data_IF_420662957650
#
_entry.id   IF_420662957650
#
_cell.length_a   1.000
_cell.length_b   1.000
_cell.length_c   1.000
_cell.angle_alpha   90.00
_cell.angle_beta   90.00
_cell.angle_gamma   90.00
#
_symmetry.space_group_name_H-M   'P 1'
#
loop_
_entity.id
_entity.type
_entity.pdbx_description
1 polymer ?
#
# COMPACT_ATOMS: atom_id res chain seq x y z
N UNK A 1 -33.11 29.05 -12.61
CA UNK A 1 -31.33 28.45 -11.71
C UNK A 1 -31.19 29.11 -10.55
N UNK A 2 -31.20 28.70 -9.54
CA UNK A 2 -31.09 28.97 -8.08
C UNK A 2 -29.24 29.19 -7.93
N UNK A 3 -28.77 29.95 -8.36
CA UNK A 3 -27.56 29.63 -8.08
C UNK A 3 -27.05 29.77 -6.18
N UNK A 4 -27.09 28.47 -5.79
CA UNK A 4 -26.67 27.94 -4.55
C UNK A 4 -25.47 28.76 -4.25
N UNK A 5 -25.76 29.88 -3.40
CA UNK A 5 -24.48 30.32 -2.38
C UNK A 5 -23.40 29.36 -2.11
N UNK A 6 -22.19 29.20 -2.91
CA UNK A 6 -21.26 28.38 -2.32
C UNK A 6 -21.02 28.78 -1.40
N UNK A 7 -20.21 28.15 0.13
CA UNK A 7 -19.79 27.90 1.52
C UNK A 7 -18.67 28.91 0.63
N UNK A 8 -18.76 29.89 2.26
CA UNK A 8 -17.46 30.51 1.66
C UNK A 8 -16.22 29.39 2.12
N UNK A 9 -15.01 29.36 1.13
CA UNK A 9 -13.55 29.25 1.32
C UNK A 9 -12.84 28.94 3.10
N UNK A 10 -12.50 28.03 3.68
CA UNK A 10 -12.29 27.93 5.20
C UNK A 10 -11.11 29.43 5.57
N UNK A 11 -11.42 30.14 6.83
CA UNK A 11 -10.32 31.07 6.93
C UNK A 11 -8.90 30.55 7.41
N UNK A 12 -8.03 31.09 7.36
CA UNK A 12 -6.35 30.67 7.73
C UNK A 12 -7.07 30.58 9.60
N UNK A 13 -7.41 31.18 10.20
CA UNK A 13 -7.76 30.83 11.58
C UNK A 13 -8.72 29.67 11.56
N UNK A 14 -9.57 28.96 10.97
CA UNK A 14 -10.66 28.00 11.11
C UNK A 14 -9.83 27.08 10.78
N UNK A 15 -8.51 26.86 9.85
CA UNK A 15 -7.28 25.85 9.50
C UNK A 15 -6.60 25.63 10.56
N UNK A 16 -6.17 26.31 11.04
CA UNK A 16 -5.34 26.19 12.43
C UNK A 16 -5.81 25.87 13.67
N UNK A 17 -7.25 26.09 13.93
CA UNK A 17 -7.93 25.47 14.74
C UNK A 17 -8.20 24.29 14.09
N UNK A 18 -8.78 23.61 12.88
CA UNK A 18 -9.13 22.05 12.63
C UNK A 18 -7.69 21.46 12.81
N UNK A 19 -6.47 22.11 12.58
CA UNK A 19 -5.32 21.88 12.56
C UNK A 19 -4.99 21.28 14.28
N UNK A 20 -4.70 21.74 15.30
CA UNK A 20 -5.09 21.66 16.54
C UNK A 20 -6.18 20.78 16.90
N UNK A 21 -7.20 20.30 16.03
CA UNK A 21 -8.47 19.88 16.75
C UNK A 21 -8.01 18.13 15.92
N UNK A 22 -7.46 18.47 14.92
CA UNK A 22 -7.17 17.34 14.17
C UNK A 22 -5.57 16.45 15.23
N UNK A 23 -5.53 17.25 15.77
CA UNK A 23 -4.12 16.52 17.02
C UNK A 23 -4.37 16.41 18.18
N UNK A 24 -5.94 16.36 18.61
CA UNK A 24 -6.08 16.08 19.65
C UNK A 24 -6.38 14.73 20.03
N UNK A 25 -6.03 14.62 21.59
CA UNK A 25 -6.26 12.68 21.87
C UNK A 25 -7.80 12.43 21.86
N UNK A 26 -8.89 13.64 22.19
CA UNK A 26 -10.29 13.08 22.38
C UNK A 26 -10.52 12.78 20.77
N UNK A 27 -11.33 11.58 20.84
CA UNK A 27 -11.89 10.27 19.25
C UNK A 27 -12.68 11.75 19.00
N UNK A 28 -13.86 12.31 20.13
CA UNK A 28 -14.93 12.84 19.57
C UNK A 28 -14.61 14.17 18.52
N UNK A 29 -13.31 15.18 19.21
CA UNK A 29 -12.82 16.29 18.84
C UNK A 29 -12.25 16.17 17.05
N UNK A 30 -11.51 14.66 17.21
CA UNK A 30 -10.67 14.34 15.93
C UNK A 30 -11.82 14.20 15.02
N UNK A 31 -12.70 12.96 15.29
CA UNK A 31 -14.02 12.79 14.41
C UNK A 31 -14.79 13.81 13.78
N UNK A 32 -14.43 14.51 14.65
CA UNK A 32 -15.75 15.97 14.15
C UNK A 32 -14.64 16.77 13.13
N UNK A 33 -12.76 17.31 13.67
CA UNK A 33 -12.19 17.84 12.55
C UNK A 33 -12.17 16.96 11.37
N UNK A 34 -11.82 16.21 11.24
CA UNK A 34 -11.40 14.95 10.39
C UNK A 34 -12.51 15.31 9.25
N UNK A 35 -13.71 15.14 10.03
CA UNK A 35 -15.24 14.93 8.83
C UNK A 35 -15.05 16.70 8.26
N UNK A 36 -14.69 17.29 8.70
CA UNK A 36 -15.10 19.02 9.26
C UNK A 36 -13.57 19.31 7.65
N UNK A 37 -12.60 18.96 7.52
CA UNK A 37 -11.68 18.77 6.50
C UNK A 37 -11.82 18.03 5.14
N UNK A 38 -12.45 17.16 5.64
CA UNK A 38 -13.00 15.87 4.19
C UNK A 38 -13.90 16.09 3.67
N UNK A 39 -15.02 17.17 3.71
CA UNK A 39 -15.98 17.75 3.74
C UNK A 39 -15.74 18.61 2.89
N UNK A 40 -15.17 19.82 3.67
CA UNK A 40 -13.74 21.12 2.77
C UNK A 40 -13.28 20.89 1.92
N UNK A 41 -12.91 19.45 1.67
CA UNK A 41 -12.04 18.68 0.13
C UNK A 41 -13.27 18.62 -0.56
N UNK A 42 -14.13 17.92 -0.37
CA UNK A 42 -15.27 17.66 -1.14
C UNK A 42 -15.80 18.64 -1.85
N UNK A 43 -15.97 19.59 -0.90
CA UNK A 43 -16.96 21.60 -1.31
C UNK A 43 -16.11 22.28 -2.17
N UNK A 44 -14.75 21.48 -2.32
CA UNK A 44 -13.74 22.88 -2.76
C UNK A 44 -13.00 23.80 -2.00
N UNK A 45 -13.94 24.08 -0.90
CA UNK A 45 -13.32 24.88 0.57
C UNK A 45 -12.08 24.73 0.94
N UNK A 46 -11.22 24.09 0.81
CA UNK A 46 -9.87 23.42 1.13
C UNK A 46 -8.98 23.53 -0.21
N UNK A 47 -8.37 24.88 -0.26
CA UNK A 47 -7.06 24.91 -1.27
C UNK A 47 -6.49 23.72 -1.61
N UNK A 48 -5.67 23.55 -2.76
CA UNK A 48 -4.25 22.44 -2.69
C UNK A 48 -3.46 22.91 -1.55
N UNK A 49 -2.69 23.73 -1.70
CA UNK A 49 -1.08 24.59 -0.91
C UNK A 49 -1.76 24.52 0.59
N UNK A 50 -3.60 24.66 0.97
CA UNK A 50 -3.70 24.70 2.42
C UNK A 50 -3.67 23.02 2.83
N UNK A 51 -4.28 22.20 2.16
CA UNK A 51 -4.22 20.61 2.24
C UNK A 51 -2.78 20.13 2.22
N UNK A 52 -1.90 20.79 1.40
CA UNK A 52 -0.40 20.43 1.78
C UNK A 52 -0.03 21.18 3.09
N UNK A 53 -0.04 22.13 3.26
CA UNK A 53 0.05 22.97 4.96
C UNK A 53 -0.22 22.14 5.44
N UNK A 54 -1.38 21.61 5.90
CA UNK A 54 -1.99 20.87 7.01
C UNK A 54 -1.62 19.40 7.23
N UNK A 55 -0.82 18.57 5.64
CA UNK A 55 -0.24 17.50 5.89
C UNK A 55 1.16 18.04 6.18
N UNK A 56 1.58 19.07 5.91
CA UNK A 56 3.08 19.16 6.68
C UNK A 56 3.17 19.53 7.87
N UNK A 57 2.52 19.68 8.89
CA UNK A 57 1.67 20.14 10.44
C UNK A 57 2.14 18.37 10.76
N UNK A 58 1.31 17.36 10.50
CA UNK A 58 1.03 16.25 10.55
C UNK A 58 1.81 15.18 10.57
N UNK A 59 3.09 15.72 9.48
CA UNK A 59 4.38 14.89 9.12
C UNK A 59 5.41 15.52 10.18
N UNK A 60 5.47 16.91 10.39
CA UNK A 60 6.32 17.42 11.41
C UNK A 60 6.21 17.02 12.80
N UNK A 61 4.89 17.25 13.63
CA UNK A 61 4.98 17.04 14.54
C UNK A 61 4.60 15.74 14.67
N UNK A 62 4.49 15.31 16.21
CA UNK A 62 3.85 13.16 16.42
C UNK A 62 2.32 13.02 16.07
N UNK A 63 1.70 13.91 15.23
CA UNK A 63 0.67 13.80 14.64
C UNK A 63 0.60 13.18 13.75
N UNK A 64 1.07 12.52 13.16
CA UNK A 64 1.05 11.75 11.73
C UNK A 64 0.94 10.13 12.41
N UNK A 65 1.60 9.63 13.34
CA UNK A 65 1.60 8.70 14.14
C UNK A 65 0.43 8.94 14.90
N UNK A 66 -0.46 9.55 15.79
CA UNK A 66 -1.42 9.99 16.30
C UNK A 66 -3.23 9.42 15.27
N UNK A 67 -2.70 10.31 14.21
CA UNK A 67 -3.61 10.09 13.05
C UNK A 67 -3.85 8.68 12.31
N UNK A 68 -2.25 7.69 12.39
CA UNK A 68 -2.27 6.70 11.68
C UNK A 68 -2.86 5.80 12.73
N UNK A 69 -2.72 6.38 14.30
CA UNK A 69 -3.02 5.18 15.38
C UNK A 69 -4.90 5.26 14.85
N UNK A 70 -5.65 6.48 14.49
CA UNK A 70 -6.96 6.38 14.78
C UNK A 70 -6.96 6.11 13.33
N UNK A 71 -6.60 5.67 12.45
CA UNK A 71 -7.18 4.94 11.40
C UNK A 71 -6.68 3.31 11.63
N UNK A 72 -5.78 2.82 12.33
CA UNK A 72 -6.12 1.22 13.02
C UNK A 72 -7.30 0.92 14.21
N UNK A 73 -7.79 2.22 14.60
CA UNK A 73 -8.26 1.88 16.01
C UNK A 73 -9.34 1.07 15.80
N UNK A 74 -9.84 -0.05 15.69
CA UNK A 74 -11.05 -1.11 15.13
C UNK A 74 -11.76 -0.71 16.20
N UNK A 75 -11.73 -0.32 17.74
CA UNK A 75 -12.97 -0.30 18.66
C UNK A 75 -13.92 0.74 18.49
N UNK A 76 -13.20 1.99 17.73
CA UNK A 76 -14.20 3.23 17.19
C UNK A 76 -13.98 3.28 15.35
N UNK A 77 -14.97 2.70 14.71
CA UNK A 77 -14.96 2.66 14.08
C UNK A 77 -15.33 4.33 12.82
N UNK A 78 -15.88 4.86 13.39
CA UNK A 78 -16.71 6.33 13.37
C UNK A 78 -15.41 7.28 13.01
N UNK A 79 -14.25 6.90 13.92
CA UNK A 79 -13.48 7.62 14.06
C UNK A 79 -11.76 6.92 13.57
N UNK A 80 -11.85 5.49 12.82
CA UNK A 80 -10.99 4.81 11.66
C UNK A 80 -11.43 5.73 10.66
N UNK A 81 -12.80 5.47 10.02
CA UNK A 81 -13.58 6.12 8.73
C UNK A 81 -12.96 7.92 8.99
N UNK A 82 -13.24 8.25 9.69
CA UNK A 82 -12.91 9.56 9.53
C UNK A 82 -11.46 10.20 9.23
N UNK A 83 -10.56 9.29 9.82
CA UNK A 83 -8.81 9.48 9.83
C UNK A 83 -9.09 8.96 8.44
N UNK A 84 -9.41 7.87 7.72
CA UNK A 84 -8.88 7.35 6.11
C UNK A 84 -10.00 8.40 5.16
N UNK A 85 -10.95 8.90 5.62
CA UNK A 85 -11.85 10.00 4.78
C UNK A 85 -10.56 10.77 4.73
N UNK A 86 -10.30 11.90 5.61
CA UNK A 86 -9.21 12.54 5.88
C UNK A 86 -8.00 12.50 4.90
N UNK A 87 -7.28 11.25 5.36
CA UNK A 87 -6.32 10.93 4.66
C UNK A 87 -6.04 10.86 3.38
N UNK A 88 -7.19 10.37 2.85
CA UNK A 88 -7.53 9.85 1.20
C UNK A 88 -7.90 11.15 1.00
N UNK A 89 -8.77 12.05 1.31
CA UNK A 89 -9.07 12.96 0.39
C UNK A 89 -7.34 14.20 0.54
N UNK A 90 -6.37 14.11 1.70
CA UNK A 90 -5.03 14.56 1.16
C UNK A 90 -4.05 13.94 0.43
N UNK A 91 -4.58 12.90 0.24
CA UNK A 91 -3.42 12.10 -0.65
C UNK A 91 -3.08 12.55 -1.60
N UNK A 92 -3.51 13.41 -2.39
CA UNK A 92 -2.80 13.78 -3.62
C UNK A 92 -1.58 15.18 -3.34
N UNK A 93 -2.03 15.54 -2.22
CA UNK A 93 -0.60 16.43 -1.21
C UNK A 93 0.07 15.51 -1.13
N UNK A 94 -0.05 14.56 -0.29
CA UNK A 94 1.39 13.58 0.26
C UNK A 94 2.64 13.47 -0.42
N UNK A 95 2.80 13.29 -1.68
CA UNK A 95 4.11 13.24 -2.17
C UNK A 95 4.88 14.84 -2.23
N UNK A 96 3.67 15.75 -2.54
CA UNK A 96 4.65 17.46 -2.63
C UNK A 96 5.03 17.74 -1.26
N UNK A 97 3.88 16.73 -0.33
CA UNK A 97 4.61 17.20 1.09
C UNK A 97 5.84 16.43 1.69
N UNK A 98 5.95 14.95 1.52
CA UNK A 98 6.70 14.41 1.64
C UNK A 98 8.31 14.73 0.83
N UNK A 99 7.89 15.04 -0.51
CA UNK A 99 9.03 15.79 -1.10
C UNK A 99 9.90 17.13 -0.67
N UNK A 100 9.20 18.11 0.15
CA UNK A 100 9.35 19.15 0.86
C UNK A 100 10.12 18.99 2.30
N UNK A 101 10.17 17.79 2.83
CA UNK A 101 10.79 17.15 3.98
C UNK A 101 12.85 17.09 4.29
N UNK A 102 12.44 17.48 5.10
CA UNK A 102 14.56 17.09 4.92
C UNK A 102 14.48 15.68 4.90
N UNK A 103 15.84 14.83 4.51
CA UNK A 103 15.99 13.95 4.15
C UNK A 103 15.98 13.06 5.65
N UNK A 104 16.50 13.43 6.82
CA UNK A 104 16.27 12.68 8.08
C UNK A 104 14.93 12.91 8.53
N UNK A 105 14.25 13.77 8.03
CA UNK A 105 12.31 13.83 8.40
C UNK A 105 11.70 12.74 7.70
N UNK A 106 12.22 12.78 6.10
CA UNK A 106 11.49 11.70 5.23
C UNK A 106 11.81 9.96 5.97
N UNK A 107 12.96 9.91 6.58
CA UNK A 107 13.42 8.60 7.39
C UNK A 107 12.56 8.70 8.21
N UNK A 108 12.34 9.45 9.19
CA UNK A 108 11.59 9.30 10.35
C UNK A 108 10.04 8.93 10.09
N UNK A 109 9.54 9.66 9.04
CA UNK A 109 8.03 9.68 8.71
C UNK A 109 8.19 8.02 8.21
N UNK A 110 9.18 8.22 7.52
CA UNK A 110 9.19 6.40 6.56
C UNK A 110 8.61 5.45 7.58
N UNK A 111 9.63 5.60 8.90
CA UNK A 111 10.38 4.30 9.65
C UNK A 111 8.32 4.45 10.46
N UNK A 112 7.91 6.13 10.73
CA UNK A 112 6.65 5.86 11.33
C UNK A 112 5.32 5.12 10.64
N UNK A 113 5.91 5.33 9.26
CA UNK A 113 4.35 4.61 8.58
C UNK A 113 5.05 3.08 8.21
N UNK A 114 6.05 2.61 8.37
CA UNK A 114 6.15 1.50 8.24
C UNK A 114 5.73 0.46 9.58
N UNK A 115 6.28 1.05 10.69
CA UNK A 115 6.23 0.41 12.32
C UNK A 115 4.29 0.44 12.03
N UNK A 116 3.53 1.20 11.73
CA UNK A 116 2.15 1.80 11.97
C UNK A 116 1.60 0.86 10.86
N UNK A 117 1.55 0.84 10.24
CA UNK A 117 0.48 0.90 8.86
C UNK A 117 1.01 -0.36 8.28
N UNK A 118 1.61 -1.23 8.41
CA UNK A 118 2.15 -2.74 8.65
C UNK A 118 1.58 -3.64 9.09
N UNK A 119 0.38 -5.01 8.26
CA UNK A 119 0.21 -5.78 8.83
C UNK A 119 1.26 -6.35 10.02
N UNK A 120 0.59 -6.97 11.52
CA UNK A 120 1.69 -7.81 12.41
C UNK A 120 1.04 -8.88 11.97
N UNK A 121 -0.39 -9.23 12.04
CA UNK A 121 -1.49 -10.46 12.10
C UNK A 121 -1.75 -10.92 11.15
N UNK A 122 -1.85 -11.78 10.78
CA UNK A 122 -2.74 -12.24 9.79
C UNK A 122 -4.48 -11.70 9.24
N UNK A 123 -4.83 -11.72 10.82
CA UNK A 123 -6.24 -11.47 11.34
C UNK A 123 -6.47 -9.99 11.29
N UNK A 124 -5.36 -9.37 11.20
CA UNK A 124 -5.63 -7.83 10.85
C UNK A 124 -6.12 -6.91 10.07
N UNK A 125 -6.00 -8.03 8.47
CA UNK A 125 -6.60 -7.64 7.61
C UNK A 125 -8.04 -7.50 7.62
N UNK A 126 -9.35 -8.25 8.66
CA UNK A 126 -10.52 -7.65 8.88
C UNK A 126 -10.78 -6.28 8.49
N UNK A 127 -10.87 -5.91 7.76
CA UNK A 127 -11.29 -4.19 7.33
C UNK A 127 -12.60 -4.05 7.03
N UNK A 128 -13.68 -3.63 7.54
CA UNK A 128 -14.84 -3.41 7.08
C UNK A 128 -14.78 -2.39 5.50
N UNK A 129 -15.36 -2.99 5.02
CA UNK A 129 -15.93 -2.41 3.54
C UNK A 129 -16.94 -0.98 4.04
N UNK A 130 -17.04 0.36 3.34
CA UNK A 130 -17.43 0.98 3.57
C UNK A 130 -18.30 1.50 2.16
N UNK A 131 -19.62 1.42 2.47
CA UNK A 131 -20.09 2.23 1.31
C UNK A 131 -19.83 3.48 0.43
N UNK A 132 -21.08 4.19 -0.25
CA UNK A 132 -20.89 5.50 -0.69
C UNK A 132 -21.99 6.30 0.31
N UNK A 133 -22.74 5.69 1.13
CA UNK A 133 -23.68 6.29 2.15
C UNK A 133 -22.36 6.39 3.62
N UNK A 134 -21.69 5.68 3.39
CA UNK A 134 -21.11 5.53 4.78
C UNK A 134 -19.60 6.39 4.31
N UNK A 135 -18.86 6.68 3.50
CA UNK A 135 -17.78 7.43 3.13
C UNK A 135 -17.70 8.44 2.42
N UNK A 136 -17.05 9.32 2.49
CA UNK A 136 -17.27 10.58 1.57
C UNK A 136 -16.24 10.34 0.81
N UNK A 137 -14.97 9.60 0.43
CA UNK A 137 -14.20 9.16 -0.26
C UNK A 137 -14.66 8.22 -1.24
N UNK A 138 -15.32 7.27 -0.92
CA UNK A 138 -15.87 6.60 -1.49
C UNK A 138 -17.12 6.80 -2.37
N UNK A 139 -17.64 7.61 -2.16
CA UNK A 139 -19.13 8.86 -2.69
C UNK A 139 -18.46 9.35 -3.96
N UNK A 140 -17.46 10.51 -3.42
CA UNK A 140 -17.22 11.87 -3.89
C UNK A 140 -16.11 11.43 -4.97
N UNK A 141 -14.61 10.79 -4.09
CA UNK A 141 -13.70 10.50 -5.66
C UNK A 141 -13.89 9.28 -5.70
N UNK A 142 -13.88 8.32 -5.37
CA UNK A 142 -13.98 6.54 -6.01
C UNK A 142 -15.39 6.48 -6.66
N UNK A 143 -16.05 7.40 -6.53
CA UNK A 143 -17.32 7.00 -7.42
C UNK A 143 -17.88 5.59 -7.12
N UNK A 144 -17.67 4.64 -6.63
CA UNK A 144 -17.90 3.30 -6.26
C UNK A 144 -19.49 3.31 -6.00
N UNK A 145 -20.29 1.87 -6.84
CA UNK A 145 -21.48 2.01 -6.63
C UNK A 145 -21.58 1.03 -5.54
N UNK A 146 -20.39 0.08 -4.87
CA UNK A 146 -19.96 -0.68 -4.09
C UNK A 146 -19.21 -0.46 -3.34
N UNK A 147 -19.23 -1.23 -1.90
CA UNK A 147 -18.50 -0.89 -1.02
C UNK A 147 -16.93 -0.96 -0.49
N UNK A 148 -15.78 -0.26 -0.39
CA UNK A 148 -14.61 -0.19 -0.93
C UNK A 148 -13.75 -0.60 0.92
N UNK A 149 -12.62 -1.07 0.23
CA UNK A 149 -11.92 -1.32 1.77
C UNK A 149 -10.95 0.00 1.99
N UNK A 150 -11.54 1.07 2.35
CA UNK A 150 -10.71 2.30 2.36
C UNK A 150 -9.94 2.58 3.20
N UNK A 151 -9.73 1.88 4.68
CA UNK A 151 -8.32 1.58 5.20
C UNK A 151 -7.12 0.60 4.30
N UNK A 152 -7.94 -0.34 3.89
CA UNK A 152 -6.59 -1.03 2.96
C UNK A 152 -5.98 -0.30 2.15
N UNK A 153 -6.45 0.26 1.46
CA UNK A 153 -6.36 1.12 0.15
C UNK A 153 -5.60 1.53 0.54
N UNK A 154 -5.73 2.89 2.11
CA UNK A 154 -5.40 3.90 2.24
C UNK A 154 -3.75 3.21 3.00
N UNK A 155 -3.57 2.03 3.30
CA UNK A 155 -2.79 1.84 4.24
C UNK A 155 -1.42 1.90 3.13
N UNK A 156 -2.02 0.80 1.56
CA UNK A 156 -1.09 0.68 0.89
C UNK A 156 -0.57 1.93 0.44
N UNK A 157 -1.35 3.13 0.21
CA UNK A 157 -1.32 3.90 -0.71
C UNK A 157 -0.01 4.66 0.05
N UNK A 158 -0.48 4.52 1.40
CA UNK A 158 1.04 5.25 2.01
C UNK A 158 2.14 4.46 2.22
N UNK A 159 2.00 3.25 2.31
CA UNK A 159 3.27 2.49 1.80
C UNK A 159 3.88 2.82 0.79
N UNK A 160 3.61 2.88 -0.03
CA UNK A 160 3.53 3.52 -1.99
C UNK A 160 4.36 4.60 -1.73
N UNK A 161 3.85 5.77 -1.65
CA UNK A 161 4.30 6.63 -1.71
C UNK A 161 5.37 7.34 -0.63
N UNK A 162 5.17 6.51 0.41
CA UNK A 162 6.83 6.89 1.75
C UNK A 162 7.96 6.26 0.80
N UNK A 163 7.74 4.77 0.31
CA UNK A 163 8.58 3.89 -0.18
C UNK A 163 9.28 5.18 -1.17
N UNK A 164 8.55 4.96 -2.36
CA UNK A 164 8.73 5.87 -3.44
C UNK A 164 9.78 7.66 -2.95
N UNK A 165 8.60 7.81 -2.18
CA UNK A 165 9.91 9.43 -2.16
C UNK A 165 11.01 8.61 -1.52
N UNK A 166 11.49 8.07 -0.50
CA UNK A 166 12.47 7.74 0.14
C UNK A 166 13.81 7.39 -0.48
N UNK A 167 12.86 6.45 -1.58
CA UNK A 167 13.96 6.57 -2.66
C UNK A 167 14.89 7.24 -3.81
N UNK A 168 13.41 8.19 -3.90
CA UNK A 168 13.80 9.07 -4.69
C UNK A 168 15.00 10.23 -3.59
N UNK A 169 14.44 10.40 -2.69
CA UNK A 169 15.71 11.29 -1.84
C UNK A 169 16.72 10.85 -1.30
N UNK A 170 16.57 9.69 -0.59
CA UNK A 170 17.81 9.31 -0.25
C UNK A 170 18.00 7.63 -0.79
N UNK A 171 18.68 7.37 -1.61
CA UNK A 171 18.29 5.66 -2.28
C UNK A 171 18.85 4.67 -1.31
N UNK A 172 20.40 4.84 -0.53
CA UNK A 172 20.37 4.04 0.62
C UNK A 172 19.77 4.00 1.73
N UNK A 173 19.12 4.90 2.09
CA UNK A 173 17.63 4.41 3.40
C UNK A 173 16.86 3.98 2.77
N UNK A 174 16.64 4.30 1.38
CA UNK A 174 15.63 3.46 0.56
C UNK A 174 15.26 2.06 0.69
N UNK A 175 16.90 1.95 0.29
CA UNK A 175 16.88 -0.12 0.22
C UNK A 175 17.32 -0.25 2.11
N UNK A 176 17.83 -0.25 2.68
CA UNK A 176 17.66 -0.17 4.11
C UNK A 176 16.15 -0.30 4.51
N UNK A 177 15.39 0.38 4.35
CA UNK A 177 14.12 0.24 4.58
C UNK A 177 13.47 -0.87 3.97
N UNK A 178 13.82 -1.00 2.57
CA UNK A 178 13.32 -2.48 1.46
C UNK A 178 13.50 -3.28 2.48
N UNK A 179 14.80 -2.84 2.99
CA UNK A 179 15.72 -4.80 3.49
C UNK A 179 15.07 -5.69 4.91
N UNK A 180 14.63 -4.16 5.21
CA UNK A 180 13.99 -4.64 6.89
C UNK A 180 12.49 -4.95 6.29
N UNK A 181 12.10 -3.93 5.41
CA UNK A 181 10.87 -4.64 4.96
C UNK A 181 10.65 -6.11 4.71
N UNK A 182 11.51 -6.38 3.70
CA UNK A 182 11.66 -7.90 3.19
C UNK A 182 12.10 -8.80 4.47
N UNK A 183 12.62 -8.33 5.18
CA UNK A 183 13.06 -9.29 7.18
C UNK A 183 12.10 -9.18 7.87
N UNK A 184 11.22 -8.42 8.04
CA UNK A 184 10.14 -8.21 9.18
C UNK A 184 9.02 -7.61 9.05
N UNK A 185 8.74 -7.98 8.03
CA UNK A 185 7.04 -7.41 7.59
C UNK A 185 6.51 -8.20 6.46
N UNK A 186 7.09 -10.11 6.43
CA UNK A 186 6.43 -10.59 5.67
C UNK A 186 5.08 -10.65 5.90
N UNK A 187 4.06 -10.78 6.84
CA UNK A 187 2.67 -10.74 7.27
C UNK A 187 1.98 -9.67 5.80
N UNK A 188 2.30 -8.41 5.38
CA UNK A 188 2.38 -7.45 5.32
C UNK A 188 2.85 -7.63 3.37
N UNK A 189 3.28 -8.37 3.26
CA UNK A 189 3.51 -8.81 2.06
C UNK A 189 2.38 -10.52 1.42
N UNK A 190 2.03 -10.89 2.63
CA UNK A 190 1.38 -12.04 2.00
C UNK A 190 -0.25 -11.33 1.97
N UNK A 191 -0.31 -10.31 2.79
CA UNK A 191 -1.58 -9.45 2.73
C UNK A 191 -1.48 -8.69 1.58
N UNK A 192 -0.58 -8.12 1.18
CA UNK A 192 -0.24 -7.27 -0.61
C UNK A 192 -1.06 -8.53 -1.43
N UNK A 193 -0.41 -9.82 -1.60
CA UNK A 193 -0.62 -10.88 -2.40
C UNK A 193 -1.73 -11.37 -2.49
N UNK A 194 -2.64 -11.18 -1.42
CA UNK A 194 -3.85 -11.67 -0.67
C UNK A 194 -4.77 -10.68 -1.33
N UNK A 195 -4.75 -9.57 -1.21
CA UNK A 195 -5.29 -8.25 -2.11
C UNK A 195 -5.50 -8.76 -3.16
N UNK A 196 -4.06 -8.44 -4.05
CA UNK A 196 -4.03 -8.34 -5.63
C UNK A 196 -4.83 -9.85 -6.01
N UNK A 197 -5.30 -10.58 -5.19
CA UNK A 197 -6.23 -12.16 -5.90
C UNK A 197 -7.50 -11.59 -5.66
N UNK A 198 -8.05 -11.30 -4.13
CA UNK A 198 -9.24 -11.00 -3.92
C UNK A 198 -10.37 -9.97 -4.22
N UNK A 199 -9.10 -8.93 -4.78
CA UNK A 199 -10.11 -7.35 -4.92
C UNK A 199 -10.20 -7.46 -6.65
N UNK A 200 -11.65 -8.04 -6.82
CA UNK A 200 -12.26 -8.43 -8.23
C UNK A 200 -12.54 -7.04 -9.18
N UNK A 201 -12.65 -5.74 -7.88
CA UNK A 201 -12.54 -4.20 -9.32
C UNK A 201 -11.42 -4.12 -9.27
N UNK A 202 -10.50 -4.55 -9.01
CA UNK A 202 -8.87 -4.17 -9.36
C UNK A 202 -8.86 -2.67 -8.57
N UNK A 203 -9.34 -2.06 -7.84
CA UNK A 203 -9.17 -0.56 -7.23
C UNK A 203 -8.04 -0.67 -6.14
N UNK A 204 -7.70 -1.52 -5.40
CA UNK A 204 -6.88 -1.81 -4.38
C UNK A 204 -5.15 -2.55 -5.21
N UNK A 205 -5.97 -3.72 -5.55
CA UNK A 205 -4.82 -4.81 -6.00
C UNK A 205 -3.40 -4.03 -6.66
N UNK A 206 -3.85 -2.56 -7.89
CA UNK A 206 -3.02 -1.95 -8.15
C UNK A 206 -2.05 -1.42 -7.57
N UNK A 207 -2.73 -0.53 -5.93
CA UNK A 207 -1.73 0.12 -5.08
C UNK A 207 -0.44 -1.28 -4.37
N UNK A 208 -1.58 -2.49 -4.22
CA UNK A 208 -0.71 -4.15 -3.46
C UNK A 208 0.61 -3.69 -4.35
N UNK A 209 0.10 -3.93 -5.71
CA UNK A 209 0.86 -4.01 -7.06
C UNK A 209 2.55 -2.93 -6.75
N UNK A 210 1.80 -1.77 -6.56
CA UNK A 210 2.56 -0.90 -6.37
C UNK A 210 3.30 -0.65 -5.28
N UNK A 211 3.26 -1.46 -3.68
CA UNK A 211 3.77 -0.88 -3.08
C UNK A 211 5.42 -2.37 -3.33
N UNK A 212 4.57 -3.56 -3.65
CA UNK A 212 5.51 -4.36 -3.92
C UNK A 212 6.97 -4.33 -5.52
N UNK A 213 5.98 -3.10 -6.49
CA UNK A 213 6.98 -3.45 -7.37
C UNK A 213 8.39 -1.87 -6.50
N UNK A 214 7.98 -0.97 -5.76
CA UNK A 214 8.95 -0.49 -5.30
C UNK A 214 9.29 -0.92 -4.33
N UNK A 215 9.48 -2.22 -3.59
CA UNK A 215 10.21 -2.54 -2.94
C UNK A 215 11.22 -3.43 -3.65
N UNK A 216 10.66 -4.26 -5.35
CA UNK A 216 11.58 -4.79 -6.20
C UNK A 216 12.22 -4.15 -7.10
N UNK A 217 12.24 -2.76 -7.24
CA UNK A 217 12.44 -1.88 -8.77
C UNK A 217 13.75 -2.62 -8.84
N UNK A 218 14.16 -2.28 -10.45
CA UNK A 218 15.17 -2.92 -10.57
C UNK A 218 16.60 -1.72 -11.12
N UNK A 219 15.84 -0.28 -11.02
CA UNK A 219 16.69 0.41 -10.89
C UNK A 219 17.29 0.68 -9.51
N UNK A 220 16.99 0.27 -8.15
CA UNK A 220 17.59 0.26 -6.80
C UNK A 220 18.42 -0.94 -6.80
N UNK A 221 19.48 -0.48 -5.03
CA UNK A 221 20.25 -1.51 -4.89
C UNK A 221 20.22 -2.97 -4.81
N UNK A 222 20.98 -4.19 -5.50
CA UNK A 222 20.46 -5.22 -5.63
C UNK A 222 20.34 -5.48 -3.73
N UNK A 223 19.07 -6.65 -4.36
CA UNK A 223 18.50 -6.96 -2.91
C UNK A 223 18.89 -8.46 -2.55
N UNK A 224 19.32 -8.76 -1.17
CA UNK A 224 20.38 -9.97 -1.05
C UNK A 224 19.59 -10.95 -0.87
N UNK A 225 20.39 -12.26 -1.61
CA UNK A 225 19.41 -13.31 -1.46
C UNK A 225 18.73 -14.50 -0.38
N UNK A 226 19.35 -13.78 0.53
CA UNK A 226 18.47 -14.12 2.12
C UNK A 226 17.45 -13.51 2.11
N UNK A 227 16.98 -12.62 1.52
CA UNK A 227 15.89 -11.69 1.73
C UNK A 227 14.82 -11.90 0.65
N UNK A 228 15.71 -12.05 -0.67
CA UNK A 228 14.86 -12.34 -2.30
C UNK A 228 14.40 -13.60 -2.13
N UNK A 229 14.79 -15.25 -1.06
CA UNK A 229 14.70 -16.51 -1.30
C UNK A 229 12.85 -15.93 -0.67
N UNK A 230 12.71 -15.51 0.34
CA UNK A 230 11.45 -15.76 0.70
C UNK A 230 10.55 -15.13 0.05
N UNK A 231 10.68 -14.09 -0.33
CA UNK A 231 9.52 -13.45 -1.02
C UNK A 231 9.17 -14.05 -2.54
N UNK A 232 10.32 -14.82 -2.81
CA UNK A 232 10.37 -15.96 -4.12
C UNK A 232 8.96 -17.17 -3.57
N UNK A 233 9.14 -17.57 -2.43
CA UNK A 233 8.37 -18.66 -1.87
C UNK A 233 6.74 -17.71 -1.85
N UNK A 234 7.32 -16.83 -1.48
CA UNK A 234 5.61 -16.15 -1.19
C UNK A 234 4.65 -15.72 -2.32
N UNK A 235 5.83 -15.63 -3.82
CA UNK A 235 5.06 -15.53 -4.85
C UNK A 235 4.58 -17.06 -6.06
N UNK A 236 5.24 -17.97 -5.60
CA UNK A 236 5.30 -19.21 -5.61
C UNK A 236 3.99 -19.62 -4.94
N UNK A 237 3.86 -19.40 -3.54
CA UNK A 237 2.55 -19.58 -3.44
C UNK A 237 1.45 -18.97 -3.72
N UNK A 238 1.44 -17.71 -4.26
CA UNK A 238 0.41 -16.91 -4.29
C UNK A 238 -0.11 -17.39 -5.97
N UNK A 239 1.00 -18.05 -6.54
CA UNK A 239 0.81 -18.69 -7.80
C UNK A 239 -0.05 -20.16 -7.59
N UNK A 240 0.10 -20.53 -7.00
CA UNK A 240 -0.29 -22.06 -6.78
C UNK A 240 -1.82 -22.12 -6.12
N UNK A 241 -2.09 -20.64 -4.99
CA UNK A 241 -3.52 -20.15 -4.88
C UNK A 241 -4.41 -19.87 -5.87
N UNK A 242 -3.58 -18.91 -7.11
CA UNK A 242 -4.56 -18.79 -8.22
C UNK A 242 -4.47 -19.97 -9.39
N UNK A 243 -3.84 -21.08 -9.87
CA UNK A 243 -4.15 -21.89 -9.95
C UNK A 243 -5.58 -22.88 -9.85
N UNK A 244 -5.10 -22.91 -8.38
CA UNK A 244 -6.09 -23.96 -7.40
C UNK A 244 -7.60 -22.65 -6.98
N UNK A 245 -7.64 -21.49 -7.17
CA UNK A 245 -8.44 -20.53 -7.02
C UNK A 245 -9.23 -20.19 -8.56
N UNK A 246 -8.75 -20.42 -9.70
CA UNK A 246 -8.80 -19.80 -11.00
C UNK A 246 -9.92 -18.80 -11.52
N UNK A 247 -10.82 -19.51 -11.28
CA UNK A 247 -12.11 -19.38 -11.56
C UNK A 247 -13.03 -18.21 -11.67
N UNK A 248 -12.68 -17.07 -10.43
CA UNK A 248 -13.09 -15.47 -10.19
C UNK A 248 -12.52 -14.47 -10.88
N UNK A 249 -11.46 -14.64 -10.86
CA UNK A 249 -10.48 -13.48 -11.47
C UNK A 249 -10.24 -12.65 -12.98
N UNK A 250 -10.86 -11.85 -12.81
CA UNK A 250 -10.49 -10.70 -13.96
C UNK A 250 -9.13 -10.92 -14.94
N UNK A 251 -9.57 -10.94 -16.44
CA UNK A 251 -8.34 -10.46 -16.95
C UNK A 251 -6.81 -9.75 -15.95
N UNK A 252 -7.39 -8.42 -15.76
CA UNK A 252 -6.54 -7.46 -15.32
C UNK A 252 -6.19 -7.88 -14.12
N UNK A 253 -6.80 -8.59 -13.29
CA UNK A 253 -6.17 -9.08 -11.70
C UNK A 253 -5.38 -10.26 -12.31
N UNK A 254 -5.70 -10.98 -13.10
CA UNK A 254 -4.46 -12.40 -13.99
C UNK A 254 -2.93 -11.41 -13.99
N UNK A 255 -3.19 -10.82 -15.30
CA UNK A 255 -1.82 -9.67 -15.84
C UNK A 255 -0.84 -9.32 -14.76
N UNK A 256 -1.43 -8.61 -13.42
CA UNK A 256 -0.94 -7.91 -11.88
C UNK A 256 -0.93 -9.06 -11.34
N UNK A 257 -1.34 -10.17 -11.04
CA UNK A 257 -0.54 -11.41 -10.28
C UNK A 257 0.47 -12.01 -10.85
N UNK A 258 0.66 -12.08 -12.42
CA UNK A 258 1.80 -12.26 -12.97
C UNK A 258 3.13 -11.76 -13.44
N UNK A 259 2.58 -10.64 -13.48
CA UNK A 259 3.49 -9.70 -13.95
C UNK A 259 5.08 -9.50 -12.34
N UNK A 260 4.10 -9.76 -11.27
CA UNK A 260 4.94 -9.54 -9.99
C UNK A 260 6.10 -10.30 -9.96
N UNK A 261 6.09 -12.01 -10.35
CA UNK A 261 7.49 -12.83 -10.38
C UNK A 261 8.31 -12.15 -11.37
N UNK A 262 8.21 -11.56 -12.60
CA UNK A 262 9.03 -10.98 -13.35
C UNK A 262 9.89 -10.17 -13.05
N UNK A 263 9.33 -9.36 -11.82
CA UNK A 263 9.89 -8.04 -11.72
C UNK A 263 10.85 -8.60 -10.47
N UNK A 264 10.41 -9.48 -9.40
CA UNK A 264 11.16 -10.18 -8.88
C UNK A 264 12.27 -10.74 -9.46
N UNK A 265 12.55 -11.54 -10.26
CA UNK A 265 13.29 -11.96 -10.79
C UNK A 265 14.61 -11.30 -11.81
N UNK A 266 13.95 -10.26 -12.47
CA UNK A 266 14.97 -9.36 -12.61
C UNK A 266 15.88 -8.51 -11.77
N UNK A 267 15.31 -7.85 -10.56
CA UNK A 267 15.51 -7.59 -9.71
C UNK A 267 16.78 -8.44 -8.69
N UNK A 268 16.78 -9.56 -8.76
CA UNK A 268 17.57 -10.84 -8.12
C UNK A 268 18.62 -11.45 -9.21
N UNK A 269 18.43 -11.36 -10.70
CA UNK A 269 19.40 -11.64 -11.23
C UNK A 269 20.46 -11.11 -12.23
N UNK A 270 20.48 -9.49 -11.91
CA UNK A 270 21.21 -8.45 -12.21
C UNK A 270 22.58 -8.72 -11.20
N UNK A 271 22.67 -9.19 -10.13
CA UNK A 271 23.74 -8.87 -8.67
C UNK A 271 24.70 -9.99 -8.98
N UNK A 272 26.12 -9.20 -9.01
CA UNK A 272 26.88 -9.85 -8.50
C UNK A 272 27.05 -10.27 -7.04
N UNK A 273 26.31 -12.06 -6.57
CA UNK A 273 26.15 -12.16 -5.52
C UNK A 273 26.91 -11.48 -4.18
N UNK A 274 26.93 -10.61 -3.39
CA UNK A 274 27.91 -10.41 -1.99
C UNK A 274 28.47 -11.52 -1.74
N UNK A 275 29.99 -11.55 -1.64
CA UNK A 275 31.18 -12.89 -1.38
C UNK A 275 30.67 -13.45 0.52
N UNK A 276 30.03 -13.21 0.82
CA UNK A 276 29.73 -12.97 2.37
C UNK A 276 28.46 -14.64 2.65
N UNK A 277 27.82 -15.06 1.21
CA UNK A 277 26.59 -16.34 1.43
C UNK A 277 27.84 -17.95 1.48
N UNK A 278 27.87 -18.66 2.60
CA UNK A 278 28.62 -20.19 2.30
C UNK A 278 27.61 -20.60 1.54
N UNK A 279 28.43 -21.43 0.71
CA UNK A 279 27.84 -22.22 -0.08
C UNK A 279 26.64 -23.26 0.43
N UNK A 280 27.00 -23.28 1.67
CA UNK A 280 25.80 -24.47 2.64
C UNK A 280 24.62 -23.68 2.99
N UNK A 281 24.82 -22.24 3.04
CA UNK A 281 23.78 -21.73 3.11
C UNK A 281 23.02 -21.28 2.29
N UNK A 282 23.61 -21.18 0.65
CA UNK A 282 23.22 -20.77 0.04
C UNK A 282 22.37 -22.07 -0.97
N UNK A 283 22.57 -23.51 -0.08
CA UNK A 283 22.28 -24.62 -0.64
C UNK A 283 21.33 -24.78 -0.10
N UNK A 284 20.99 -24.51 1.57
CA UNK A 284 20.00 -24.59 2.53
C UNK A 284 18.56 -23.76 2.10
N UNK A 285 18.88 -22.19 1.58
CA UNK A 285 17.84 -21.21 0.96
C UNK A 285 17.07 -22.12 -0.17
N UNK A 286 18.27 -22.65 -1.60
CA UNK A 286 17.39 -23.12 -2.25
C UNK A 286 16.86 -24.48 -1.94
N UNK A 287 17.22 -25.27 -1.38
CA UNK A 287 16.13 -26.50 -0.75
C UNK A 287 15.08 -26.21 -0.40
N UNK A 288 14.84 -25.15 0.49
CA UNK A 288 14.04 -24.72 1.48
C UNK A 288 12.51 -24.18 0.38
N UNK A 289 13.22 -23.04 -0.56
CA UNK A 289 13.05 -21.75 -0.95
C UNK A 289 12.08 -22.10 -2.44
N UNK A 290 13.26 -23.13 -3.50
CA UNK A 290 13.11 -22.96 -5.00
C UNK A 290 12.55 -24.36 -4.94
N UNK A 291 13.78 -25.80 -4.36
CA UNK A 291 13.22 -27.40 -4.55
C UNK A 291 12.07 -27.48 -4.02
N UNK A 292 11.34 -26.85 -2.80
CA UNK A 292 10.11 -27.35 -1.93
C UNK A 292 9.00 -27.24 -3.26
N UNK A 293 8.98 -26.07 -3.93
CA UNK A 293 7.93 -25.91 -4.54
C UNK A 293 8.01 -26.24 -6.81
N UNK A 294 9.29 -26.94 -6.79
CA UNK A 294 9.33 -27.38 -8.31
C UNK A 294 8.63 -28.31 -8.35
N UNK A 295 8.53 -29.27 -7.56
CA UNK A 295 7.60 -30.63 -7.91
C UNK A 295 5.84 -30.15 -7.94
N UNK A 296 5.54 -28.84 -7.48
CA UNK A 296 4.20 -28.34 -7.42
C UNK A 296 3.56 -27.85 -8.86
N UNK A 297 4.89 -27.28 -9.04
CA UNK A 297 4.40 -26.40 -10.28
C UNK A 297 4.77 -26.87 -11.52
N UNK A 298 5.79 -28.40 -11.32
CA UNK A 298 5.41 -29.19 -12.84
C UNK A 298 4.18 -29.84 -12.41
N UNK A 299 4.06 -30.26 -11.48
CA UNK A 299 2.73 -30.65 -11.24
C UNK A 299 0.98 -30.08 -11.86
N UNK A 300 1.32 -29.03 -11.71
CA UNK A 300 0.04 -27.64 -12.51
C UNK A 300 0.21 -27.71 -13.90
N UNK A 301 1.58 -27.06 -14.07
CA UNK A 301 1.74 -27.26 -15.83
C UNK A 301 1.27 -28.85 -16.31
N UNK A 302 1.83 -30.07 -15.66
CA UNK A 302 1.36 -31.04 -16.13
C UNK A 302 -0.44 -31.74 -16.23
N UNK A 303 -0.99 -30.82 -15.36
CA UNK A 303 -2.55 -31.03 -15.44
C UNK A 303 -2.98 -29.74 -15.32
N UNK A 304 -2.49 -28.44 -16.41
CA UNK A 304 -3.40 -27.75 -17.01
C UNK A 304 -4.70 -28.27 -18.14
N UNK A 305 -5.51 -27.64 -18.20
CA UNK A 305 -6.09 -28.00 -19.13
C UNK A 305 -5.59 -26.62 -20.15
N UNK A 306 -5.63 -27.02 -21.62
CA UNK A 306 -5.77 -26.26 -22.74
C UNK A 306 -6.26 -24.88 -22.80
N UNK A 307 -7.36 -24.71 -22.16
CA UNK A 307 -8.11 -23.44 -21.94
C UNK A 307 -7.12 -22.61 -20.37
N UNK A 308 -6.52 -23.13 -19.63
CA UNK A 308 -5.91 -22.46 -18.54
C UNK A 308 -4.42 -22.16 -18.96
N UNK A 309 -3.75 -22.93 -20.07
CA UNK A 309 -2.95 -22.60 -20.70
C UNK A 309 -2.96 -21.54 -22.04
N UNK A 310 -4.01 -21.04 -22.84
CA UNK A 310 -4.60 -20.44 -23.23
C UNK A 310 -4.75 -19.34 -22.76
N UNK A 311 -5.76 -18.88 -21.82
CA UNK A 311 -5.50 -17.61 -21.08
C UNK A 311 -4.51 -16.94 -20.64
N UNK A 312 -3.58 -17.97 -19.84
CA UNK A 312 -1.60 -17.55 -19.61
C UNK A 312 -1.35 -17.46 -20.71
N UNK A 313 -1.40 -17.45 -21.99
CA UNK A 313 -0.72 -17.46 -23.09
C UNK A 313 -1.42 -16.26 -23.94
N UNK A 314 -2.78 -15.95 -23.44
CA UNK A 314 -3.19 -14.59 -24.07
C UNK A 314 -2.91 -13.47 -23.09
N UNK A 315 -2.80 -13.46 -21.64
CA UNK A 315 -2.92 -13.09 -20.63
C UNK A 315 -0.77 -12.01 -20.73
N UNK A 316 -0.62 -13.32 -21.08
CA UNK A 316 1.50 -13.43 -21.00
C UNK A 316 1.71 -12.95 -22.78
N UNK A 317 0.75 -12.76 -23.75
CA UNK A 317 1.03 -12.42 -25.35
C UNK A 317 1.75 -11.04 -25.09
N UNK A 318 2.72 -10.84 -26.27
CA UNK A 318 3.65 -9.99 -26.28
C UNK A 318 2.94 -8.12 -26.06
N UNK A 319 3.98 -7.80 -25.45
CA UNK A 319 3.58 -5.93 -24.77
C UNK A 319 3.83 -5.66 -26.06
#
# INVERSE_FOLDING_TARGET
>A
MREGSREPALSHSDIDLLAADLLSADPSTFTAAARKVADACVNERLSRKRGRDLLRRFLADKGLRRILTWLLDNGNPETQLAAADLLLFLMPEIRPALAALQPSQLVDVAGVVVDVVTWREAAEGGSRCYGPDESLFVKHAVKADAAVDVVTYLRLALLAEVIHALYDAVPDEGARLRDLFLASHQTTLKQCLTVMRTDMEGSISRTALAVLQHLVDDELPDIPLHLSLPLFSLLVDHLLKLAEGATHMDPQGWRRALELPGVVVAAVTLSPQAPFLREEDVKRLVEEHLNSHVAKLVGIIASAEEGLLAVAAVTLGPS
#
